data_IF_510241032252
#
_entry.id   IF_510241032252
#
_cell.length_a   1.000
_cell.length_b   1.000
_cell.length_c   1.000
_cell.angle_alpha   90.00
_cell.angle_beta   90.00
_cell.angle_gamma   90.00
#
_symmetry.space_group_name_H-M   'P 1'
#
loop_
_entity.id
_entity.type
_entity.pdbx_description
1 polymer ?
#
# COMPACT_ATOMS: atom_id res chain seq x y z
N UNK A 1 13.67 -0.26 87.17
CA UNK A 1 13.62 -0.73 86.13
C UNK A 1 14.96 -1.45 85.22
N UNK A 2 15.29 -2.12 84.50
CA UNK A 2 16.25 -2.80 84.69
C UNK A 2 16.56 -2.58 83.11
N UNK A 3 17.47 -1.70 83.05
CA UNK A 3 18.22 -1.47 81.77
C UNK A 3 18.90 -2.59 81.46
N UNK A 4 18.37 -3.45 80.89
CA UNK A 4 18.98 -4.66 79.85
C UNK A 4 20.19 -3.94 79.37
N UNK A 5 21.08 -4.01 79.92
CA UNK A 5 22.33 -3.87 79.41
C UNK A 5 22.69 -4.61 78.43
N UNK A 6 22.28 -4.24 77.11
CA UNK A 6 23.04 -5.04 75.91
C UNK A 6 24.20 -5.62 76.12
N UNK A 7 24.11 -6.90 76.45
CA UNK A 7 25.87 -7.08 76.70
C UNK A 7 26.31 -7.12 75.22
N UNK A 8 27.44 -6.89 74.87
CA UNK A 8 28.01 -6.38 73.78
C UNK A 8 28.47 -7.60 72.80
N UNK A 9 27.85 -9.26 72.87
CA UNK A 9 27.43 -10.42 71.84
C UNK A 9 26.19 -9.64 71.55
N UNK A 10 25.25 -9.64 72.31
CA UNK A 10 23.42 -9.28 71.80
C UNK A 10 23.64 -7.95 71.00
N UNK A 11 24.51 -7.09 71.01
CA UNK A 11 24.80 -5.79 70.60
C UNK A 11 25.19 -6.01 69.02
N UNK A 12 26.55 -7.32 68.85
CA UNK A 12 27.10 -7.89 67.33
C UNK A 12 26.08 -8.55 66.74
N UNK A 13 25.32 -9.20 67.52
CA UNK A 13 24.44 -10.38 66.84
C UNK A 13 23.08 -9.18 66.48
N UNK A 14 22.88 -8.37 66.97
CA UNK A 14 21.99 -7.29 66.44
C UNK A 14 22.56 -6.79 65.28
N UNK A 15 23.62 -6.76 65.28
CA UNK A 15 24.25 -5.65 63.82
C UNK A 15 24.65 -6.25 62.98
N UNK A 16 25.34 -8.15 63.29
CA UNK A 16 25.06 -8.79 62.25
C UNK A 16 23.63 -9.09 61.25
N UNK A 17 22.69 -9.35 61.96
CA UNK A 17 21.09 -9.49 61.41
C UNK A 17 20.76 -8.04 60.93
N UNK A 18 20.78 -7.02 61.51
CA UNK A 18 20.60 -5.78 60.79
C UNK A 18 21.31 -5.99 59.12
N UNK A 19 22.95 -6.45 59.55
CA UNK A 19 23.52 -6.16 58.15
C UNK A 19 22.92 -7.17 57.18
N UNK A 20 22.64 -8.39 57.39
CA UNK A 20 21.91 -9.60 56.97
C UNK A 20 21.01 -9.21 56.10
N UNK A 21 19.88 -8.34 56.75
CA UNK A 21 18.85 -8.38 56.26
C UNK A 21 19.32 -7.11 55.17
N UNK A 22 19.49 -6.01 55.62
CA UNK A 22 20.35 -4.80 54.77
C UNK A 22 20.40 -5.41 53.13
N UNK A 23 21.30 -6.24 53.24
CA UNK A 23 21.89 -7.16 52.13
C UNK A 23 20.70 -8.05 51.04
N UNK A 24 20.08 -8.20 52.27
CA UNK A 24 18.87 -9.24 51.26
C UNK A 24 17.79 -8.50 50.50
N UNK A 25 17.62 -7.34 51.48
CA UNK A 25 17.10 -6.23 50.62
C UNK A 25 17.41 -5.79 49.81
N UNK A 26 18.43 -5.19 49.67
CA UNK A 26 19.61 -4.57 48.92
C UNK A 26 19.84 -5.76 47.58
N UNK A 27 20.12 -7.12 47.42
CA UNK A 27 19.99 -7.89 46.70
C UNK A 27 19.15 -8.32 46.12
N UNK A 28 18.19 -8.30 46.71
CA UNK A 28 16.25 -8.52 45.84
C UNK A 28 15.82 -7.74 45.22
N UNK A 29 16.21 -6.10 44.77
CA UNK A 29 15.48 -5.10 45.04
C UNK A 29 16.94 -4.78 43.08
N UNK A 30 17.76 -5.08 43.91
CA UNK A 30 19.13 -5.09 42.78
C UNK A 30 18.60 -6.47 41.23
N UNK A 31 18.05 -7.24 42.27
CA UNK A 31 18.10 -8.57 40.97
C UNK A 31 16.71 -8.13 40.25
N UNK A 32 15.42 -7.60 40.85
CA UNK A 32 13.99 -7.41 40.80
C UNK A 32 14.28 -5.83 39.53
N UNK A 33 15.39 -5.09 40.04
CA UNK A 33 15.73 -4.18 38.92
C UNK A 33 16.53 -4.62 37.80
N UNK A 34 17.44 -5.71 37.85
CA UNK A 34 18.00 -5.92 36.83
C UNK A 34 17.37 -7.03 35.95
N UNK A 35 16.17 -7.29 36.28
CA UNK A 35 15.35 -8.59 35.62
C UNK A 35 14.46 -7.82 34.80
N UNK A 36 13.71 -6.69 35.24
CA UNK A 36 13.38 -5.17 34.91
C UNK A 36 13.42 -4.73 33.57
N UNK A 37 14.85 -4.33 33.85
CA UNK A 37 15.53 -3.99 32.82
C UNK A 37 15.66 -4.61 31.68
N UNK A 38 15.61 -6.26 31.81
CA UNK A 38 16.39 -7.09 30.74
C UNK A 38 15.24 -7.27 29.83
N UNK A 39 14.29 -7.28 30.76
CA UNK A 39 12.13 -7.25 30.00
C UNK A 39 12.58 -6.11 29.28
N UNK A 40 12.72 -4.81 29.89
CA UNK A 40 12.59 -3.50 28.85
C UNK A 40 13.64 -4.11 27.30
N UNK A 41 14.96 -4.42 27.68
CA UNK A 41 15.75 -4.38 26.81
C UNK A 41 15.45 -5.27 25.58
N UNK A 42 14.93 -6.31 26.44
CA UNK A 42 14.39 -7.76 24.67
C UNK A 42 13.15 -7.05 24.43
N UNK A 43 12.02 -6.27 25.05
CA UNK A 43 11.20 -5.44 24.06
C UNK A 43 11.01 -4.18 23.04
N UNK A 44 12.29 -3.82 23.55
CA UNK A 44 13.29 -2.57 22.55
C UNK A 44 14.33 -3.01 21.61
N UNK A 45 14.63 -4.53 21.95
CA UNK A 45 15.42 -5.22 20.36
C UNK A 45 14.24 -5.72 19.53
N UNK A 46 13.17 -6.31 20.21
CA UNK A 46 12.27 -6.87 19.33
C UNK A 46 11.60 -5.41 18.50
N UNK A 47 11.06 -4.88 19.16
CA UNK A 47 10.44 -3.51 18.62
C UNK A 47 11.68 -2.93 17.23
N UNK A 48 12.75 -2.70 17.61
CA UNK A 48 13.61 -2.17 17.18
C UNK A 48 13.97 -3.44 15.31
N UNK A 49 13.70 -5.03 15.59
CA UNK A 49 13.64 -5.74 14.52
C UNK A 49 12.65 -5.58 13.44
N UNK A 50 11.44 -5.29 14.45
CA UNK A 50 10.11 -5.24 13.77
C UNK A 50 9.76 -3.82 13.09
N UNK A 51 10.71 -2.72 13.29
CA UNK A 51 10.56 -1.48 13.02
C UNK A 51 11.81 -1.65 11.65
N UNK A 52 12.97 -2.17 11.75
CA UNK A 52 13.93 -2.83 10.28
C UNK A 52 12.83 -3.40 9.21
N UNK A 53 12.08 -4.35 10.04
CA UNK A 53 11.10 -5.39 9.28
C UNK A 53 10.39 -4.36 8.35
N UNK A 54 9.72 -3.85 9.13
CA UNK A 54 8.57 -2.35 8.25
C UNK A 54 9.42 -1.75 7.51
N UNK A 55 10.45 -1.15 7.72
CA UNK A 55 11.17 -0.45 6.76
C UNK A 55 11.96 -1.45 5.62
N UNK A 56 11.92 -2.37 5.68
CA UNK A 56 12.51 -3.72 4.75
C UNK A 56 11.06 -3.10 3.92
N UNK A 57 10.20 -3.72 4.36
CA UNK A 57 8.46 -4.36 3.68
C UNK A 57 7.70 -2.24 2.95
N UNK A 58 8.04 -1.30 3.44
CA UNK A 58 8.05 -0.36 2.64
C UNK A 58 8.82 0.34 1.57
N UNK A 59 10.22 -0.17 1.62
CA UNK A 59 11.43 0.23 0.77
C UNK A 59 10.39 -1.26 -0.42
N UNK A 60 10.81 -1.89 -0.09
CA UNK A 60 9.79 -2.89 -1.38
C UNK A 60 8.72 -2.39 -1.94
N UNK A 61 7.69 -2.38 -1.38
CA UNK A 61 6.67 -1.51 -1.81
C UNK A 61 6.62 -0.72 -2.26
N UNK A 62 7.74 0.58 -2.27
CA UNK A 62 8.19 1.91 -2.91
C UNK A 62 8.71 1.55 -4.18
N UNK A 63 9.85 0.24 -3.76
CA UNK A 63 10.26 0.00 -5.28
C UNK A 63 9.11 -1.04 -6.74
N UNK A 64 8.46 -1.97 -6.22
CA UNK A 64 6.66 -2.12 -6.34
C UNK A 64 6.30 -0.84 -7.20
N UNK A 65 6.01 -0.31 -6.56
CA UNK A 65 5.21 1.28 -7.42
C UNK A 65 5.91 1.78 -8.17
N UNK A 66 7.07 1.97 -7.91
CA UNK A 66 8.11 2.96 -8.99
C UNK A 66 8.27 1.93 -10.06
N UNK A 67 8.07 0.41 -9.97
CA UNK A 67 8.33 0.01 -10.97
C UNK A 67 7.06 -0.13 -11.79
N UNK A 68 5.75 0.05 -11.51
CA UNK A 68 4.65 0.29 -11.71
C UNK A 68 4.13 1.37 -12.82
N UNK A 69 5.00 2.28 -11.89
CA UNK A 69 4.20 3.63 -12.30
C UNK A 69 4.81 3.90 -13.99
N UNK A 70 6.16 3.15 -14.50
CA UNK A 70 5.82 3.28 -15.98
C UNK A 70 4.99 2.52 -17.18
N UNK A 71 4.58 1.19 -16.07
CA UNK A 71 3.31 0.37 -17.15
C UNK A 71 2.29 1.53 -17.01
N UNK A 72 1.70 2.30 -16.16
CA UNK A 72 0.53 2.80 -15.77
C UNK A 72 0.80 3.77 -16.77
N UNK A 73 1.30 4.37 -17.23
CA UNK A 73 1.83 5.58 -17.94
C UNK A 73 2.06 5.53 -19.26
N UNK A 74 2.52 4.04 -19.63
CA UNK A 74 2.54 3.16 -20.99
C UNK A 74 0.81 3.28 -21.41
N UNK A 75 0.45 2.26 -20.36
CA UNK A 75 -1.10 2.04 -20.45
C UNK A 75 -1.87 3.27 -21.01
N UNK A 76 -1.56 4.23 -20.19
CA UNK A 76 -2.47 5.59 -20.32
C UNK A 76 -2.24 6.55 -21.87
N UNK A 77 -0.91 6.34 -22.35
CA UNK A 77 -0.80 6.61 -24.23
C UNK A 77 -1.83 5.71 -24.52
N UNK A 78 -1.49 4.31 -24.49
CA UNK A 78 -1.86 3.42 -25.58
C UNK A 78 -3.68 3.60 -25.41
N UNK A 79 -4.04 3.88 -24.10
CA UNK A 79 -5.56 4.38 -23.78
C UNK A 79 -5.74 5.87 -24.97
N UNK A 80 -5.03 6.56 -24.79
CA UNK A 80 -4.86 7.84 -25.60
C UNK A 80 -5.17 7.85 -26.86
N UNK A 81 -4.02 6.75 -27.55
CA UNK A 81 -3.86 6.59 -28.72
C UNK A 81 -5.08 6.03 -29.21
N UNK A 82 -5.88 5.30 -28.52
CA UNK A 82 -6.87 4.15 -29.07
C UNK A 82 -8.36 4.55 -29.29
N UNK A 83 -8.06 5.81 -28.30
CA UNK A 83 -9.01 6.76 -28.31
C UNK A 83 -8.96 7.39 -29.46
N UNK A 84 -8.20 8.51 -29.76
CA UNK A 84 -7.69 8.52 -30.92
C UNK A 84 -8.26 8.47 -32.37
N UNK A 85 -7.77 6.61 -32.92
CA UNK A 85 -8.12 5.73 -33.88
C UNK A 85 -9.72 5.38 -33.72
N UNK A 86 -10.03 5.54 -32.30
CA UNK A 86 -11.27 5.11 -32.40
C UNK A 86 -12.44 5.69 -32.73
N UNK A 87 -11.75 7.51 -32.57
CA UNK A 87 -12.43 8.63 -33.06
C UNK A 87 -12.38 8.85 -34.33
N UNK A 88 -11.02 8.59 -35.09
CA UNK A 88 -10.63 8.68 -36.49
C UNK A 88 -11.46 7.40 -37.37
N UNK A 89 -12.24 6.55 -37.00
CA UNK A 89 -13.04 5.44 -37.60
C UNK A 89 -14.08 5.93 -37.27
N UNK A 90 -14.51 6.12 -36.29
CA UNK A 90 -16.16 6.77 -36.43
C UNK A 90 -16.28 7.39 -37.37
N UNK A 91 -15.38 9.12 -37.04
CA UNK A 91 -15.83 9.97 -38.25
C UNK A 91 -15.41 8.87 -39.80
N UNK A 92 -15.21 8.38 -40.29
CA UNK A 92 -14.43 7.37 -41.81
C UNK A 92 -16.06 6.57 -41.46
N UNK A 93 -16.16 6.16 -40.81
CA UNK A 93 -18.05 5.21 -40.81
C UNK A 93 -18.93 6.17 -40.80
N UNK A 94 -18.86 7.56 -40.37
CA UNK A 94 -20.15 8.46 -40.72
C UNK A 94 -19.81 8.79 -41.98
N UNK A 95 -18.76 9.13 -42.77
CA UNK A 95 -18.60 9.74 -44.20
C UNK A 95 -18.94 8.55 -45.15
N UNK A 96 -18.87 7.66 -44.72
CA UNK A 96 -19.12 6.38 -45.74
C UNK A 96 -20.71 5.78 -45.72
N UNK A 97 -21.65 6.12 -44.62
CA UNK A 97 -22.54 6.44 -44.23
C UNK A 97 -23.73 7.68 -45.32
N UNK A 98 -23.11 8.71 -45.06
CA UNK A 98 -23.12 9.43 -46.13
C UNK A 98 -22.92 9.45 -47.64
N UNK A 99 -21.69 8.75 -47.71
CA UNK A 99 -21.57 8.73 -49.08
C UNK A 99 -22.69 7.26 -49.50
N UNK A 100 -22.75 6.57 -48.32
CA UNK A 100 -23.51 5.41 -49.25
C UNK A 100 -25.17 5.66 -49.26
N UNK A 101 -25.32 6.83 -48.66
CA UNK A 101 -26.83 7.10 -48.43
C UNK A 101 -26.86 8.23 -49.54
N UNK A 102 -25.96 8.82 -49.75
CA UNK A 102 -25.74 9.76 -51.67
C UNK A 102 -25.39 8.93 -52.88
N UNK A 103 -25.21 7.83 -53.09
CA UNK A 103 -25.03 6.65 -53.83
C UNK A 103 -26.50 6.02 -53.93
N UNK A 104 -27.28 6.10 -52.96
CA UNK A 104 -28.44 5.20 -52.97
C UNK A 104 -29.46 6.32 -53.70
N UNK A 105 -29.33 7.41 -53.49
CA UNK A 105 -29.74 8.71 -53.81
C UNK A 105 -30.05 8.49 -55.54
N UNK A 106 -28.97 8.48 -55.78
CA UNK A 106 -28.35 8.18 -57.27
C UNK A 106 -28.73 7.29 -58.04
N UNK A 107 -28.64 5.88 -57.19
CA UNK A 107 -29.24 4.80 -57.77
C UNK A 107 -30.56 4.55 -58.00
N UNK A 108 -31.65 5.21 -57.14
CA UNK A 108 -32.98 5.41 -56.61
C UNK A 108 -33.16 6.41 -58.04
N UNK A 109 -32.31 7.73 -58.78
CA UNK A 109 -32.74 8.68 -59.37
C UNK A 109 -32.74 8.13 -60.94
N UNK A 110 -31.47 7.41 -61.06
CA UNK A 110 -30.86 6.47 -62.30
C UNK A 110 -31.90 5.78 -62.67
N UNK A 111 -32.84 4.33 -61.55
CA UNK A 111 -33.74 4.04 -61.99
C UNK A 111 -35.02 4.22 -61.61
N UNK A 112 -35.31 5.65 -61.20
CA UNK A 112 -36.61 6.21 -61.79
C UNK A 112 -36.21 7.06 -63.85
N UNK A 113 -35.29 7.60 -63.74
CA UNK A 113 -35.00 8.08 -64.64
C UNK A 113 -34.57 6.85 -66.17
N UNK A 114 -34.30 5.74 -65.50
CA UNK A 114 -34.37 4.50 -66.81
C UNK A 114 -35.54 3.67 -66.83
N UNK A 115 -36.69 3.84 -65.68
CA UNK A 115 -38.25 3.65 -65.78
C UNK A 115 -39.05 4.43 -66.26
N UNK A 116 -38.69 5.68 -66.61
CA UNK A 116 -39.27 6.97 -67.52
C UNK A 116 -38.81 6.58 -69.03
N UNK A 117 -37.19 6.57 -68.82
CA UNK A 117 -36.72 6.58 -70.53
C UNK A 117 -37.47 5.04 -71.23
N UNK A 118 -37.83 3.98 -70.83
CA UNK A 118 -38.10 2.62 -71.08
C UNK A 118 -39.66 2.94 -71.06
N UNK A 119 -40.62 3.75 -70.76
CA UNK A 119 -42.05 3.99 -70.75
C UNK A 119 -42.02 5.36 -71.93
N UNK A 120 -40.78 5.66 -72.10
CA UNK A 120 -40.96 6.57 -73.62
C UNK A 120 -40.80 5.87 -74.61
N UNK A 121 -40.03 5.19 -74.66
CA UNK A 121 -39.48 4.47 -75.56
C UNK A 121 -40.19 3.43 -76.38
N UNK A 122 -41.53 2.72 -76.12
CA UNK A 122 -42.03 2.07 -76.18
C UNK A 122 -43.65 2.50 -76.91
N UNK A 123 -43.97 3.84 -77.62
CA UNK A 123 -44.77 4.30 -78.39
C UNK A 123 -44.56 4.09 -79.48
#
# INVERSE_FOLDING_TARGET
MDGKKFDKNTLKTLVIAASLLLNCVLGGASYTYYHHLAEQMNETASLQSQVSHLEGSVSDLQAQADESQPTIDDLKAQVASLTEEKNGLQTQVDTLTSQKADLQKQVDTLKAGASSGSSSGSS
#
